data_IF_545257871673
#
_entry.id   IF_545257871673
#
_cell.length_a   1.000
_cell.length_b   1.000
_cell.length_c   1.000
_cell.angle_alpha   90.00
_cell.angle_beta   90.00
_cell.angle_gamma   90.00
#
_symmetry.space_group_name_H-M   'P 1'
#
loop_
_entity.id
_entity.type
_entity.pdbx_description
1 polymer ?
#
# COMPACT_ATOMS: atom_id res chain seq x y z
N UNK A 1 31.28 29.89 3.74
CA UNK A 1 31.46 28.63 4.23
C UNK A 1 29.68 28.37 4.99
N UNK A 2 29.12 27.62 5.14
CA UNK A 2 28.76 26.92 5.38
C UNK A 2 27.42 25.64 5.06
N UNK A 3 28.46 24.69 5.18
CA UNK A 3 27.52 23.20 4.89
C UNK A 3 26.21 22.87 5.81
N UNK A 4 25.16 22.95 4.91
CA UNK A 4 23.84 21.97 5.75
C UNK A 4 23.95 20.73 5.55
N UNK A 5 24.24 19.91 5.77
CA UNK A 5 24.21 18.42 6.11
C UNK A 5 22.78 18.17 6.54
N UNK A 6 21.79 17.75 5.77
CA UNK A 6 20.61 17.35 6.22
C UNK A 6 20.56 16.09 6.09
N UNK A 7 20.37 14.87 7.11
CA UNK A 7 20.52 13.22 7.16
C UNK A 7 18.99 13.03 6.31
N UNK A 8 19.76 12.83 5.04
CA UNK A 8 18.33 11.76 4.17
C UNK A 8 17.73 10.34 5.00
N UNK A 9 16.62 10.76 5.24
CA UNK A 9 16.06 9.75 6.14
C UNK A 9 15.22 8.40 5.34
N UNK A 10 16.23 7.52 5.00
CA UNK A 10 16.16 6.70 3.90
C UNK A 10 14.70 5.70 4.36
N UNK A 11 13.84 5.60 3.60
CA UNK A 11 12.58 5.41 3.40
C UNK A 11 12.30 3.81 3.57
N UNK A 12 12.91 3.00 4.67
CA UNK A 12 12.77 1.70 4.62
C UNK A 12 10.73 0.91 4.24
N UNK A 13 10.92 0.70 3.46
CA UNK A 13 9.55 -0.03 3.06
C UNK A 13 10.17 -1.43 3.21
N UNK A 14 10.02 -2.07 4.31
CA UNK A 14 9.62 -3.68 4.28
C UNK A 14 8.51 -4.10 3.99
N UNK A 15 8.81 -4.83 2.62
CA UNK A 15 7.75 -5.37 2.31
C UNK A 15 8.27 -6.96 2.53
N UNK A 16 7.31 -7.53 3.74
CA UNK A 16 7.33 -9.34 4.10
C UNK A 16 6.73 -9.97 3.40
N UNK A 17 8.09 -10.49 2.23
CA UNK A 17 7.32 -11.67 1.50
C UNK A 17 7.74 -12.87 2.22
N UNK A 18 6.78 -13.85 2.06
CA UNK A 18 6.61 -14.87 2.90
C UNK A 18 7.99 -15.85 3.29
N UNK A 19 8.58 -16.10 4.25
CA UNK A 19 9.97 -17.01 4.24
C UNK A 19 11.10 -17.99 3.38
N UNK A 20 11.90 -17.16 3.42
CA UNK A 20 12.99 -18.27 3.27
C UNK A 20 14.07 -18.47 4.38
N UNK A 21 14.02 -19.45 4.73
CA UNK A 21 14.35 -20.04 5.87
C UNK A 21 15.82 -20.30 5.74
N UNK A 22 16.62 -19.44 6.57
CA UNK A 22 18.04 -19.93 7.23
C UNK A 22 18.92 -17.87 7.91
N UNK A 23 18.79 -18.17 8.83
CA UNK A 23 20.32 -17.85 9.62
C UNK A 23 19.84 -16.16 9.70
N UNK A 24 19.69 -15.39 10.98
CA UNK A 24 20.15 -14.13 11.35
C UNK A 24 19.27 -13.22 11.82
N UNK A 25 19.27 -13.19 13.12
CA UNK A 25 18.27 -12.20 13.88
C UNK A 25 17.89 -10.93 13.18
N UNK A 26 16.68 -10.98 12.83
CA UNK A 26 16.10 -9.48 12.25
C UNK A 26 15.43 -9.90 14.09
N UNK A 27 15.07 -8.41 13.80
CA UNK A 27 14.25 -7.50 15.00
C UNK A 27 12.79 -8.88 14.99
N UNK A 28 12.04 -9.06 15.52
CA UNK A 28 10.92 -10.07 15.54
C UNK A 28 9.82 -9.42 15.16
N UNK A 29 9.88 -9.33 13.53
CA UNK A 29 8.98 -8.90 12.73
C UNK A 29 7.51 -9.19 13.67
N UNK A 30 7.03 -8.77 14.26
CA UNK A 30 5.33 -9.25 14.63
C UNK A 30 5.00 -9.44 13.35
N UNK A 31 4.44 -10.45 12.92
CA UNK A 31 3.78 -10.70 11.21
C UNK A 31 2.43 -9.74 11.75
N UNK A 32 2.46 -8.90 11.20
CA UNK A 32 1.32 -8.14 10.46
C UNK A 32 -0.31 -8.87 10.86
N UNK A 33 -0.89 -8.19 11.53
CA UNK A 33 -2.18 -8.74 11.63
C UNK A 33 -2.83 -9.09 10.17
N UNK A 34 -3.24 -10.97 10.36
CA UNK A 34 -4.31 -11.05 8.86
C UNK A 34 -5.48 -11.44 9.26
N UNK A 35 -5.89 -11.13 8.47
CA UNK A 35 -7.53 -11.79 8.38
C UNK A 35 -7.66 -12.41 6.98
N UNK A 36 -8.26 -13.66 7.21
CA UNK A 36 -8.47 -14.32 6.03
C UNK A 36 -10.14 -14.43 6.12
N UNK A 37 -11.17 -14.41 4.91
CA UNK A 37 -12.30 -13.82 4.47
C UNK A 37 -12.55 -14.59 3.09
N UNK A 38 -13.99 -15.49 3.42
CA UNK A 38 -14.62 -15.81 2.03
C UNK A 38 -15.99 -14.35 1.79
N UNK A 39 -15.11 -14.02 0.44
CA UNK A 39 -16.39 -13.43 -0.22
C UNK A 39 -17.60 -13.46 -0.85
N UNK A 40 -18.76 -12.85 -0.61
CA UNK A 40 -19.53 -13.33 -1.18
C UNK A 40 -20.03 -13.70 -2.75
N UNK A 41 -18.64 -13.13 -3.71
CA UNK A 41 -18.20 -13.64 -4.69
C UNK A 41 -17.31 -15.39 -4.44
N UNK A 42 -17.61 -15.70 -3.67
CA UNK A 42 -16.63 -17.09 -3.24
C UNK A 42 -14.87 -16.62 -3.68
N UNK A 43 -14.76 -15.77 -3.78
CA UNK A 43 -13.12 -15.42 -3.72
C UNK A 43 -12.94 -15.29 -2.03
N UNK A 44 -11.67 -16.19 -1.91
CA UNK A 44 -10.83 -16.49 -0.20
C UNK A 44 -9.69 -14.67 -0.50
N UNK A 45 -10.00 -13.92 0.21
CA UNK A 45 -8.84 -13.08 0.32
C UNK A 45 -8.51 -12.92 1.95
N UNK A 46 -7.01 -12.75 1.62
CA UNK A 46 -6.15 -12.66 2.88
C UNK A 46 -5.85 -11.09 3.12
N UNK A 47 -6.42 -9.98 4.65
CA UNK A 47 -6.27 -8.65 4.36
C UNK A 47 -5.20 -8.92 5.47
N UNK A 48 -4.15 -7.58 4.94
CA UNK A 48 -2.89 -7.28 6.22
C UNK A 48 -3.12 -6.12 6.51
N UNK A 49 -3.14 -5.57 7.81
CA UNK A 49 -3.15 -4.51 8.53
C UNK A 49 -2.24 -3.51 9.00
N UNK A 50 -1.79 -2.45 9.43
CA UNK A 50 -0.66 -2.10 9.72
C UNK A 50 -1.03 -1.97 11.36
N UNK A 51 -0.17 -1.04 12.13
CA UNK A 51 -1.08 -1.26 14.10
C UNK A 51 -1.99 -0.39 13.93
N UNK A 52 -2.27 0.46 13.31
CA UNK A 52 -3.54 1.82 13.10
C UNK A 52 -4.76 1.37 12.58
N UNK A 53 -4.53 -0.37 11.82
CA UNK A 53 -5.90 -0.83 11.41
C UNK A 53 -5.95 -0.34 10.06
N UNK A 54 -5.05 0.46 9.46
CA UNK A 54 -5.23 0.51 8.22
C UNK A 54 -4.81 -0.30 6.97
N UNK A 55 -5.92 -0.89 6.09
CA UNK A 55 -5.35 -2.19 5.07
C UNK A 55 -4.21 -1.33 4.06
N UNK A 56 -2.66 -2.60 4.50
CA UNK A 56 -1.86 -2.14 3.85
C UNK A 56 -1.82 -3.01 2.44
N UNK A 57 -2.17 -4.56 2.59
CA UNK A 57 -2.15 -5.40 1.51
C UNK A 57 -3.62 -6.08 1.53
N UNK A 58 -3.88 -6.47 0.27
CA UNK A 58 -5.24 -7.70 0.28
C UNK A 58 -4.29 -8.78 -1.57
N UNK A 59 -4.25 -10.23 -0.41
CA UNK A 59 -4.53 -10.60 -1.34
C UNK A 59 -5.62 -11.83 -1.66
N UNK A 60 -6.09 -11.91 -3.20
CA UNK A 60 -6.86 -12.65 -3.57
C UNK A 60 -6.53 -14.31 -3.89
N UNK A 61 -6.40 -14.91 -3.29
CA UNK A 61 -5.70 -16.50 -3.14
C UNK A 61 -6.68 -17.34 -4.77
N UNK A 62 -7.76 -17.02 -4.75
CA UNK A 62 -8.52 -17.74 -5.87
C UNK A 62 -8.07 -16.80 -6.97
N UNK A 63 -7.71 -15.63 -7.38
CA UNK A 63 -7.55 -14.75 -8.96
C UNK A 63 -6.00 -14.71 -8.81
N UNK A 64 -5.11 -14.99 -7.73
CA UNK A 64 -3.38 -15.14 -7.76
C UNK A 64 -3.20 -13.30 -7.65
N UNK A 65 -3.97 -12.56 -7.48
CA UNK A 65 -3.75 -10.79 -6.78
C UNK A 65 -3.35 -10.46 -5.89
N UNK A 66 -2.24 -9.65 -5.61
CA UNK A 66 -1.95 -8.92 -4.23
C UNK A 66 -1.88 -7.83 -4.87
N UNK A 67 -2.88 -6.45 -4.08
CA UNK A 67 -2.99 -5.68 -3.81
C UNK A 67 -2.13 -4.94 -3.11
N UNK A 68 -1.17 -3.68 -3.13
CA UNK A 68 -0.72 -2.85 -2.04
C UNK A 68 -1.07 -1.86 -1.93
N UNK A 69 -1.36 -1.11 -0.89
CA UNK A 69 -1.36 0.20 -0.98
C UNK A 69 -0.36 0.85 -0.10
N UNK A 70 0.59 1.97 -0.63
CA UNK A 70 1.48 3.34 -0.49
C UNK A 70 0.77 4.06 0.12
N UNK A 71 1.19 4.27 1.95
CA UNK A 71 0.56 5.64 2.10
C UNK A 71 1.58 6.37 2.57
N UNK A 72 1.40 7.55 2.50
CA UNK A 72 2.14 8.67 3.62
C UNK A 72 2.06 8.54 5.32
N UNK A 73 2.83 9.44 6.10
CA UNK A 73 2.94 9.14 7.25
C UNK A 73 1.44 9.34 8.04
N UNK A 74 0.88 9.88 7.71
CA UNK A 74 -0.45 10.84 7.92
C UNK A 74 -1.27 9.55 7.46
N UNK A 75 -1.41 8.38 6.75
CA UNK A 75 -2.39 7.93 6.55
C UNK A 75 -2.70 7.93 5.11
N UNK A 76 -2.63 8.53 4.44
CA UNK A 76 -3.24 8.94 2.84
C UNK A 76 -3.00 8.31 1.98
N UNK A 77 -3.72 7.08 1.35
CA UNK A 77 -3.56 6.77 0.11
C UNK A 77 -2.64 7.22 -0.94
N UNK A 78 -1.55 7.00 -1.33
CA UNK A 78 -0.63 7.90 -2.55
C UNK A 78 -0.96 7.17 -3.83
N UNK A 79 -0.48 5.52 -3.67
CA UNK A 79 -0.36 4.75 -4.74
C UNK A 79 -0.62 3.07 -4.77
N UNK A 80 -1.60 3.02 -5.32
CA UNK A 80 -2.40 1.19 -5.46
C UNK A 80 -1.26 0.29 -6.64
N UNK A 81 -0.77 -0.64 -6.03
CA UNK A 81 0.58 -1.76 -6.81
C UNK A 81 -0.37 -2.90 -6.88
N UNK A 82 -0.44 -3.49 -8.04
CA UNK A 82 -0.60 -4.99 -8.27
C UNK A 82 0.45 -5.75 -8.26
N UNK A 83 0.62 -7.06 -7.63
CA UNK A 83 1.27 -8.00 -8.19
C UNK A 83 0.56 -9.22 -8.77
N UNK A 84 0.65 -9.07 -10.22
CA UNK A 84 -0.24 -10.46 -10.91
C UNK A 84 0.58 -11.39 -11.45
N UNK A 85 0.98 -12.55 -11.33
CA UNK A 85 1.77 -13.45 -12.29
C UNK A 85 3.30 -13.09 -12.12
N UNK A 86 3.46 -12.63 -10.75
CA UNK A 86 4.92 -12.40 -10.53
C UNK A 86 5.15 -10.81 -10.80
N UNK A 87 4.73 -10.60 -11.81
CA UNK A 87 4.75 -8.73 -12.31
C UNK A 87 4.19 -7.90 -11.48
N UNK A 88 5.00 -7.27 -10.80
CA UNK A 88 3.99 -5.56 -10.59
C UNK A 88 3.94 -4.35 -11.60
N UNK A 89 2.66 -4.19 -11.17
CA UNK A 89 2.06 -3.44 -12.28
C UNK A 89 1.16 -1.79 -11.13
N UNK A 90 1.35 -0.86 -11.63
CA UNK A 90 0.97 0.53 -11.68
C UNK A 90 -0.83 0.40 -11.46
N UNK A 91 -1.32 0.49 -10.50
CA UNK A 91 -2.94 0.67 -10.86
C UNK A 91 -3.14 1.79 -10.89
N UNK A 92 -2.96 2.75 -9.75
CA UNK A 92 -3.46 4.04 -9.15
C UNK A 92 -2.95 5.18 -8.81
N UNK A 93 -2.65 6.38 -8.98
CA UNK A 93 -1.72 7.06 -8.01
C UNK A 93 -2.96 8.16 -7.57
N UNK A 94 -2.72 8.75 -5.92
CA UNK A 94 -3.56 9.97 -6.13
C UNK A 94 -2.65 10.85 -5.59
N UNK A 95 -3.44 12.27 -5.54
CA UNK A 95 -2.66 13.45 -5.57
C UNK A 95 -3.79 14.58 -4.51
N UNK A 96 -2.67 14.76 -3.52
CA UNK A 96 -3.55 15.94 -2.79
C UNK A 96 -2.96 16.97 -2.55
N UNK A 97 -3.64 18.17 -1.99
CA UNK A 97 -3.17 19.32 -1.72
C UNK A 97 -3.76 19.59 -0.15
N UNK A 98 -2.85 20.12 0.42
CA UNK A 98 -3.79 20.46 1.85
C UNK A 98 -4.24 19.74 2.06
N UNK A 99 -3.96 18.09 2.45
CA UNK A 99 -4.65 16.84 3.10
C UNK A 99 -5.84 16.73 2.09
N UNK A 100 -6.92 17.41 0.95
CA UNK A 100 -7.84 17.34 0.34
C UNK A 100 -7.06 16.88 -1.57
N UNK A 101 -8.11 15.53 -1.17
CA UNK A 101 -7.68 14.87 -2.50
C UNK A 101 -8.20 15.69 -3.68
N UNK A 102 -7.22 15.79 -4.77
CA UNK A 102 -7.65 16.96 -6.02
C UNK A 102 -7.24 15.56 -7.00
N UNK A 103 -6.85 14.66 -7.52
CA UNK A 103 -6.91 13.93 -8.50
C UNK A 103 -6.40 12.61 -8.40
N UNK A 104 -7.16 11.83 -9.09
CA UNK A 104 -6.05 10.42 -9.26
C UNK A 104 -5.80 10.18 -10.75
N UNK A 105 -4.85 9.04 -10.79
CA UNK A 105 -4.61 8.56 -12.57
C UNK A 105 -4.43 6.98 -12.09
N UNK A 106 -5.94 6.76 -13.12
CA UNK A 106 -5.60 5.28 -13.13
C UNK A 106 -4.76 4.87 -14.50
N UNK A 107 -4.53 3.67 -14.67
CA UNK A 107 -3.21 3.35 -15.71
C UNK A 107 -3.89 3.19 -16.64
N UNK A 108 -5.42 2.61 -16.87
CA UNK A 108 -5.81 2.57 -17.94
C UNK A 108 -7.27 3.35 -18.07
N UNK A 109 -7.80 4.11 -17.18
CA UNK A 109 -8.85 5.16 -17.17
C UNK A 109 -8.10 6.92 -17.16
N UNK A 110 -6.78 6.51 -17.04
CA UNK A 110 -6.68 8.07 -17.08
C UNK A 110 -6.48 9.47 -16.03
N UNK A 111 -6.83 10.28 -16.26
CA UNK A 111 -6.67 11.51 -15.15
C UNK A 111 -8.13 11.12 -14.88
N UNK A 112 -8.52 11.49 -13.22
CA UNK A 112 -9.79 11.91 -12.91
C UNK A 112 -9.65 13.18 -11.96
N UNK A 113 -10.16 14.33 -11.82
CA UNK A 113 -10.26 15.62 -11.17
C UNK A 113 -11.50 15.36 -10.12
N UNK A 114 -10.63 15.56 -9.41
CA UNK A 114 -11.93 15.48 -8.15
C UNK A 114 -12.65 17.02 -7.42
N UNK A 115 -14.02 17.55 -7.59
CA UNK A 115 -13.85 18.53 -7.64
C UNK A 115 -14.62 18.36 -5.82
N UNK A 116 -13.83 19.19 -4.80
CA UNK A 116 -14.03 19.09 -3.29
C UNK A 116 -15.50 19.98 -3.14
N UNK A 117 -16.34 18.90 -2.59
CA UNK A 117 -17.58 19.19 -2.19
C UNK A 117 -17.27 20.05 -0.73
N UNK A 118 -18.30 20.88 -0.32
CA UNK A 118 -18.67 21.75 0.92
C UNK A 118 -18.54 20.41 2.24
N UNK A 119 -18.49 19.66 1.69
CA UNK A 119 -18.73 18.02 2.98
C UNK A 119 -17.42 17.11 2.68
N UNK A 120 -15.85 17.63 2.28
CA UNK A 120 -14.69 16.89 1.61
C UNK A 120 -15.60 15.23 0.83
#
# INVERSE_FOLDING_TARGET
MTRCCSPSTTARAAIALGSDSRRGGLPSQDPLPEKGSNGPDGQHRVLAYDASGERIVERNLTGGTTTFNLRDLDGALLREIELKAGAYEWVKDYIYRDGLLLASQHRTEGHQHHALSHLG
#
